data_IF_673206252578
#
_entry.id   IF_673206252578
#
_cell.length_a   1.000
_cell.length_b   1.000
_cell.length_c   1.000
_cell.angle_alpha   90.00
_cell.angle_beta   90.00
_cell.angle_gamma   90.00
#
_symmetry.space_group_name_H-M   'P 1'
#
loop_
_entity.id
_entity.type
_entity.pdbx_description
1 polymer ?
#
# COMPACT_ATOMS: atom_id res chain seq x y z
N UNK A 1 16.99 2.39 25.15
CA UNK A 1 16.68 2.59 26.39
C UNK A 1 17.69 3.54 27.16
N UNK A 2 18.62 4.58 26.67
CA UNK A 2 19.50 4.98 27.44
C UNK A 2 18.63 6.30 28.07
N UNK A 3 18.07 7.24 27.34
CA UNK A 3 17.20 8.29 27.54
C UNK A 3 16.18 8.06 28.55
N UNK A 4 15.40 6.86 28.73
CA UNK A 4 14.90 6.73 29.92
C UNK A 4 15.26 6.54 31.12
N UNK A 5 16.35 5.56 31.45
CA UNK A 5 17.52 5.58 32.11
C UNK A 5 18.07 6.76 32.54
N UNK A 6 18.44 7.72 32.28
CA UNK A 6 18.67 9.03 32.23
C UNK A 6 17.98 10.16 33.06
N UNK A 7 16.76 9.90 32.40
CA UNK A 7 15.83 10.96 33.08
C UNK A 7 15.19 10.46 34.52
N UNK A 8 15.13 8.97 34.54
CA UNK A 8 14.62 8.66 35.87
C UNK A 8 16.16 9.02 36.91
N UNK A 9 17.10 8.59 36.34
CA UNK A 9 17.99 9.12 37.32
C UNK A 9 18.69 10.20 37.70
N UNK A 10 18.01 11.58 36.96
CA UNK A 10 18.05 13.44 37.10
C UNK A 10 17.03 13.14 37.80
N UNK A 11 15.66 12.44 38.29
CA UNK A 11 14.90 12.44 38.93
C UNK A 11 14.95 12.18 40.08
N UNK A 12 15.84 11.14 40.38
CA UNK A 12 16.38 10.71 41.77
C UNK A 12 17.37 11.55 42.26
N UNK A 13 18.28 12.35 41.47
CA UNK A 13 19.57 13.41 41.97
C UNK A 13 18.35 14.80 41.99
N UNK A 14 17.44 15.11 41.62
CA UNK A 14 16.77 16.39 42.20
C UNK A 14 16.80 17.27 41.07
N UNK A 15 17.37 16.90 40.44
CA UNK A 15 18.03 18.41 39.94
C UNK A 15 17.20 18.71 38.10
N UNK A 16 15.79 19.69 38.53
CA UNK A 16 14.38 19.56 37.96
C UNK A 16 15.31 20.59 36.17
N UNK A 17 16.16 21.18 36.46
CA UNK A 17 16.60 21.78 35.43
C UNK A 17 17.15 20.63 34.51
N UNK A 18 17.62 19.81 34.78
CA UNK A 18 18.27 19.00 34.24
C UNK A 18 16.99 17.81 33.24
N UNK A 19 16.38 17.81 34.40
CA UNK A 19 14.87 16.90 34.00
C UNK A 19 14.32 17.42 32.63
N UNK A 20 13.85 18.88 32.70
CA UNK A 20 13.59 19.76 32.05
C UNK A 20 14.10 19.15 30.52
N UNK A 21 15.10 19.54 30.78
CA UNK A 21 15.44 19.83 29.41
C UNK A 21 15.82 18.23 28.86
N UNK A 22 15.90 17.07 29.21
CA UNK A 22 15.84 15.51 29.11
C UNK A 22 14.37 15.20 28.60
N UNK A 23 13.32 16.21 29.26
CA UNK A 23 12.06 15.82 28.62
C UNK A 23 11.43 16.65 27.37
N UNK A 24 12.64 17.67 27.22
CA UNK A 24 12.39 18.18 26.25
C UNK A 24 12.89 17.33 24.59
N UNK A 25 14.31 17.31 25.08
CA UNK A 25 14.89 16.15 24.26
C UNK A 25 14.11 15.08 23.61
N UNK A 26 13.70 14.40 24.76
CA UNK A 26 13.03 13.29 24.36
C UNK A 26 11.65 13.64 23.95
N UNK A 27 10.67 14.86 24.01
CA UNK A 27 9.74 15.06 23.31
C UNK A 27 9.98 15.67 21.82
N UNK A 28 11.40 16.35 21.70
CA UNK A 28 12.07 16.19 20.45
C UNK A 28 12.15 15.58 19.34
N UNK A 29 12.70 14.29 20.09
CA UNK A 29 13.39 13.12 19.52
C UNK A 29 12.15 12.49 18.89
N UNK A 30 10.91 11.94 20.47
CA UNK A 30 9.81 12.13 19.19
C UNK A 30 9.22 12.32 18.35
N UNK A 31 8.76 14.05 18.68
CA UNK A 31 9.07 14.51 16.79
C UNK A 31 9.23 14.46 15.83
N UNK A 32 10.44 14.66 15.99
CA UNK A 32 11.52 14.03 14.90
C UNK A 32 11.46 12.45 14.85
N UNK A 33 11.20 11.52 15.60
CA UNK A 33 11.24 10.01 15.02
C UNK A 33 9.90 9.76 14.40
N UNK A 34 8.47 11.10 14.82
CA UNK A 34 7.37 10.69 14.29
C UNK A 34 7.14 11.74 12.90
N UNK A 35 7.79 12.26 13.03
CA UNK A 35 8.19 12.96 11.80
C UNK A 35 9.13 11.80 10.41
N UNK A 36 10.36 11.16 11.18
CA UNK A 36 11.02 9.60 10.72
C UNK A 36 10.24 8.72 10.04
N UNK A 37 8.81 8.53 11.24
CA UNK A 37 7.80 6.98 10.74
C UNK A 37 6.64 8.02 9.41
N UNK A 38 7.25 8.27 8.65
CA UNK A 38 6.40 9.39 7.47
C UNK A 38 5.10 8.75 7.30
N UNK A 39 4.37 9.37 7.07
CA UNK A 39 2.76 8.93 6.79
C UNK A 39 2.27 7.92 6.02
N UNK A 40 3.14 8.30 4.67
CA UNK A 40 3.33 7.05 3.58
C UNK A 40 3.73 5.35 4.56
N UNK A 41 4.36 5.18 5.03
CA UNK A 41 4.90 3.78 6.25
C UNK A 41 4.13 3.61 6.83
N UNK A 42 3.42 4.51 7.16
CA UNK A 42 2.02 4.15 9.04
C UNK A 42 1.39 3.39 7.63
N UNK A 43 0.76 4.20 6.00
CA UNK A 43 -0.55 3.91 5.18
C UNK A 43 -0.03 2.69 4.60
N UNK A 44 1.50 2.47 4.65
CA UNK A 44 1.72 1.47 3.32
C UNK A 44 1.98 -0.04 4.34
N UNK A 45 1.77 0.06 5.80
CA UNK A 45 1.88 -1.13 6.34
C UNK A 45 0.16 -1.05 7.07
N UNK A 46 -0.65 -0.39 7.08
CA UNK A 46 -2.14 -0.90 7.32
C UNK A 46 -2.34 -1.28 5.62
N UNK A 47 -2.02 -0.85 4.74
CA UNK A 47 -2.57 -1.85 3.51
C UNK A 47 -2.13 -3.00 3.57
N UNK A 48 -0.71 -2.82 3.88
CA UNK A 48 -0.41 -4.61 3.81
C UNK A 48 -1.10 -5.48 4.71
N UNK A 49 -1.49 -5.26 5.88
CA UNK A 49 -2.53 -5.52 7.23
C UNK A 49 -3.98 -5.95 6.12
N UNK A 50 -4.15 -5.61 5.68
CA UNK A 50 -5.54 -5.75 4.82
C UNK A 50 -5.67 -6.26 4.02
N UNK A 51 -6.51 -7.53 3.95
CA UNK A 51 -6.82 -8.41 2.55
C UNK A 51 -7.62 -8.07 2.00
N UNK A 52 -9.08 -7.46 1.96
CA UNK A 52 -9.92 -6.84 1.13
C UNK A 52 -9.38 -5.59 0.53
N UNK A 53 -9.40 -6.09 -0.96
CA UNK A 53 -8.69 -4.85 -1.96
C UNK A 53 -9.64 -3.53 -1.74
N UNK A 54 -11.07 -4.09 -1.73
CA UNK A 54 -11.88 -2.93 -1.60
C UNK A 54 -11.48 -1.88 -0.61
N UNK A 55 -11.58 -2.33 0.45
CA UNK A 55 -10.96 -1.37 1.85
C UNK A 55 -10.00 -0.84 1.38
N UNK A 56 -8.90 -1.44 0.80
CA UNK A 56 -7.51 -1.35 0.45
C UNK A 56 -7.27 -0.17 -0.64
N UNK A 57 -8.31 0.03 -1.59
CA UNK A 57 -8.51 1.16 -2.45
C UNK A 57 -9.33 2.43 -2.05
N UNK A 58 -10.12 1.76 -0.97
CA UNK A 58 -10.78 3.17 -0.31
C UNK A 58 -10.38 4.06 0.49
N UNK A 59 -8.69 3.57 1.29
CA UNK A 59 -7.94 4.13 2.18
C UNK A 59 -6.39 5.19 1.06
N UNK A 60 -6.52 4.27 -0.23
CA UNK A 60 -5.49 4.63 -1.05
C UNK A 60 -6.58 5.91 -1.57
N UNK A 61 -7.66 5.94 -2.32
CA UNK A 61 -8.17 7.30 -2.44
C UNK A 61 -8.12 8.30 -1.27
N UNK A 62 -8.70 7.56 -0.51
CA UNK A 62 -8.46 9.07 0.11
C UNK A 62 -7.28 9.53 0.86
N UNK A 63 -6.37 8.87 1.00
CA UNK A 63 -5.15 9.80 1.04
C UNK A 63 -3.97 10.12 0.15
N UNK A 64 -4.75 9.53 -1.41
CA UNK A 64 -3.68 10.21 -2.37
C UNK A 64 -4.84 11.52 -2.86
N UNK A 65 -6.12 11.36 -2.80
CA UNK A 65 -7.18 12.55 -3.44
C UNK A 65 -6.79 14.24 -2.97
N UNK A 66 -6.20 14.80 -3.62
CA UNK A 66 -6.46 16.10 -3.31
C UNK A 66 -7.59 16.87 -2.36
N UNK A 67 -7.33 16.42 -1.32
CA UNK A 67 -8.35 17.30 -0.60
C UNK A 67 -8.14 19.02 -0.22
N UNK A 68 -9.89 19.43 -0.23
CA UNK A 68 -9.23 21.15 0.09
C UNK A 68 -8.90 21.40 1.43
N UNK A 69 -7.70 21.71 1.67
CA UNK A 69 -7.54 22.61 3.04
C UNK A 69 -7.88 23.65 3.26
N UNK A 70 -8.09 24.02 4.53
CA UNK A 70 -8.69 25.18 4.65
C UNK A 70 -7.57 26.37 4.73
N UNK A 71 -7.74 27.23 4.09
CA UNK A 71 -6.58 28.55 3.74
C UNK A 71 -6.56 28.85 5.03
N UNK A 72 -5.64 29.33 5.58
CA UNK A 72 -5.53 30.69 6.15
C UNK A 72 -6.47 31.87 6.29
N UNK A 73 -7.57 32.36 7.45
CA UNK A 73 -8.94 33.04 7.27
C UNK A 73 -8.34 34.65 6.89
N UNK A 74 -7.18 34.99 5.94
CA UNK A 74 -6.71 36.33 5.27
C UNK A 74 -6.40 35.89 3.51
N UNK A 75 -7.62 36.61 3.07
CA UNK A 75 -7.42 37.22 1.98
C UNK A 75 -7.60 36.34 0.58
N UNK A 76 -8.37 35.97 -0.10
CA UNK A 76 -8.99 35.63 -1.12
C UNK A 76 -7.84 34.86 -2.25
N UNK A 77 -7.27 33.60 -1.39
CA UNK A 77 -6.31 32.94 -2.44
C UNK A 77 -7.40 31.82 -2.61
N UNK A 78 -7.04 30.87 -4.04
CA UNK A 78 -7.45 29.82 -4.43
C UNK A 78 -7.67 28.86 -3.17
N UNK A 79 -8.45 28.00 -3.21
CA UNK A 79 -8.23 26.28 -2.29
C UNK A 79 -6.98 25.94 -2.26
N UNK A 80 -6.53 25.70 -1.01
CA UNK A 80 -5.33 25.03 -1.16
C UNK A 80 -5.66 23.34 -1.01
N UNK A 81 -5.79 23.19 -2.67
CA UNK A 81 -6.04 21.08 -2.36
C UNK A 81 -4.20 20.40 -1.82
N UNK A 82 -4.35 19.96 -0.73
CA UNK A 82 -3.23 18.90 -0.83
C UNK A 82 -3.56 17.67 -0.49
N UNK A 83 -2.99 16.77 -1.04
CA UNK A 83 -3.14 15.00 -0.66
C UNK A 83 -2.75 14.84 0.49
N UNK A 84 -3.22 14.21 1.29
CA UNK A 84 -2.33 13.63 3.08
C UNK A 84 -1.24 12.66 2.73
N UNK A 85 -1.12 12.34 1.42
CA UNK A 85 -0.06 11.29 1.23
C UNK A 85 0.49 12.04 -0.88
N UNK A 86 1.60 12.98 -0.62
CA UNK A 86 2.00 13.26 -2.07
C UNK A 86 2.40 11.77 -2.77
N UNK A 87 2.02 11.54 -4.05
CA UNK A 87 2.27 10.37 -4.78
C UNK A 87 3.89 10.46 -4.81
N UNK A 88 4.62 11.41 -5.29
CA UNK A 88 5.79 11.15 -5.74
C UNK A 88 6.77 11.08 -4.16
N UNK A 89 6.44 11.03 -3.12
CA UNK A 89 6.81 9.94 -2.14
C UNK A 89 6.27 8.89 -1.77
N UNK A 90 5.61 8.22 -2.90
CA UNK A 90 5.02 6.82 -2.48
C UNK A 90 5.59 5.54 -3.15
N UNK A 91 6.49 6.11 -4.29
CA UNK A 91 7.47 5.38 -5.20
C UNK A 91 8.45 5.44 -3.95
N UNK A 92 9.01 5.77 -3.95
CA UNK A 92 10.58 5.87 -3.19
C UNK A 92 9.96 5.16 -1.56
N UNK A 93 8.97 5.39 -1.33
CA UNK A 93 8.92 4.86 0.27
C UNK A 93 8.48 3.56 -0.03
N UNK A 94 7.63 2.94 -1.01
CA UNK A 94 7.70 1.80 -1.75
C UNK A 94 8.90 0.54 -1.64
N UNK A 95 9.78 1.55 -2.63
CA UNK A 95 11.43 0.87 -2.56
C UNK A 95 12.12 0.60 -1.42
N UNK A 96 12.13 1.42 -0.77
CA UNK A 96 12.88 1.24 0.07
C UNK A 96 11.96 0.32 1.53
N UNK A 97 10.70 0.20 0.98
CA UNK A 97 9.89 -1.38 2.47
C UNK A 97 10.59 -2.54 1.37
N UNK A 98 10.60 -2.23 0.19
CA UNK A 98 10.96 -3.58 -0.85
C UNK A 98 12.04 -4.02 -0.10
N UNK A 99 13.49 -3.15 -0.34
CA UNK A 99 14.42 -3.23 0.54
C UNK A 99 15.28 -3.17 1.65
N UNK A 100 14.08 -3.15 2.58
CA UNK A 100 14.15 -3.60 4.24
C UNK A 100 13.27 -4.87 4.37
N UNK A 101 12.34 -5.52 3.75
CA UNK A 101 11.85 -7.17 3.65
C UNK A 101 12.45 -7.69 3.43
N UNK A 102 13.14 -7.34 1.72
CA UNK A 102 14.00 -8.22 1.03
C UNK A 102 15.38 -8.73 2.31
N UNK A 103 16.31 -7.56 2.48
CA UNK A 103 16.97 -7.68 3.72
C UNK A 103 16.65 -8.59 5.10
N UNK A 104 15.44 -8.08 5.82
CA UNK A 104 15.01 -8.80 6.41
C UNK A 104 15.02 -10.14 6.38
N UNK A 105 14.31 -10.85 5.17
CA UNK A 105 13.59 -11.62 5.13
C UNK A 105 14.87 -12.69 4.68
N UNK A 106 16.14 -11.85 4.06
CA UNK A 106 17.03 -12.75 3.34
C UNK A 106 18.09 -13.04 5.17
N UNK A 107 17.91 -12.59 5.84
CA UNK A 107 18.71 -12.41 7.06
C UNK A 107 17.99 -13.67 7.89
N UNK A 108 16.71 -13.68 7.88
CA UNK A 108 15.97 -14.54 9.02
C UNK A 108 15.61 -16.31 8.47
N UNK A 109 15.38 -16.14 6.93
CA UNK A 109 14.71 -17.52 6.06
C UNK A 109 15.60 -17.72 5.31
N UNK A 110 16.84 -17.20 4.85
CA UNK A 110 18.06 -16.73 3.36
C UNK A 110 16.94 -16.55 2.29
N UNK A 111 18.08 -16.75 1.48
CA UNK A 111 18.48 -15.99 -0.08
C UNK A 111 17.20 -16.30 -0.98
N UNK A 112 16.54 -17.81 -0.66
CA UNK A 112 16.14 -18.55 -1.79
C UNK A 112 15.11 -19.18 -1.11
N UNK A 113 14.37 -18.30 0.39
CA UNK A 113 13.16 -18.83 0.73
C UNK A 113 11.73 -18.29 -0.33
N UNK A 114 10.60 -19.22 -0.26
CA UNK A 114 9.53 -18.49 -1.19
C UNK A 114 8.75 -17.74 -0.40
N UNK A 115 8.71 -17.48 0.82
CA UNK A 115 8.07 -16.63 1.49
C UNK A 115 8.16 -15.33 1.19
N UNK A 116 9.37 -15.10 1.28
CA UNK A 116 10.39 -13.54 1.25
C UNK A 116 9.59 -12.97 -0.38
N UNK A 117 9.83 -13.87 -1.03
CA UNK A 117 8.95 -13.28 -2.40
C UNK A 117 7.60 -13.00 -2.56
N UNK A 118 6.98 -13.92 -1.67
CA UNK A 118 5.66 -13.92 -1.62
C UNK A 118 4.96 -12.64 -0.69
N UNK A 119 5.90 -11.98 0.38
CA UNK A 119 5.93 -10.89 0.67
C UNK A 119 6.14 -9.48 -0.03
N UNK A 120 7.41 -9.93 -0.71
CA UNK A 120 7.41 -8.97 -1.82
C UNK A 120 6.41 -8.96 -2.96
N UNK A 121 5.59 -10.13 -3.56
CA UNK A 121 4.46 -9.99 -4.47
C UNK A 121 3.18 -9.02 -4.12
N UNK A 122 2.69 -9.24 -2.42
CA UNK A 122 1.94 -8.42 -1.49
C UNK A 122 2.00 -7.36 -1.34
N UNK A 123 3.29 -6.53 -1.39
CA UNK A 123 4.18 -5.46 -1.51
C UNK A 123 3.61 -5.03 -3.09
N UNK A 124 3.99 -5.38 -4.20
CA UNK A 124 3.84 -5.07 -5.55
C UNK A 124 2.27 -5.04 -6.03
N UNK A 125 1.42 -5.87 -5.61
CA UNK A 125 -0.22 -5.50 -5.32
C UNK A 125 -0.69 -4.34 -4.98
N UNK A 126 -0.05 -3.73 -3.83
CA UNK A 126 -0.19 -2.63 -3.34
C UNK A 126 -0.15 -1.51 -3.40
N UNK A 127 1.42 -1.71 -4.50
CA UNK A 127 1.59 -0.79 -5.68
C UNK A 127 0.92 -0.50 -6.87
N UNK A 128 0.41 -1.95 -7.41
CA UNK A 128 -0.55 -1.63 -8.21
C UNK A 128 -1.70 -1.49 -8.34
N UNK A 129 -2.24 -1.25 -7.15
CA UNK A 129 -3.74 -0.56 -6.83
C UNK A 129 -3.51 0.78 -6.89
N UNK A 130 -2.62 1.32 -6.46
CA UNK A 130 -1.94 2.84 -6.21
C UNK A 130 -1.53 3.27 -7.03
N UNK A 131 -1.06 2.37 -8.06
CA UNK A 131 -1.18 3.08 -9.43
C UNK A 131 -1.90 3.23 -10.08
N UNK A 132 -3.14 2.31 -10.21
CA UNK A 132 -4.81 2.84 -10.83
C UNK A 132 -4.98 3.77 -10.14
N UNK A 133 -4.87 4.25 -8.90
CA UNK A 133 -5.71 5.41 -8.18
C UNK A 133 -4.58 6.68 -8.77
N UNK A 134 -3.38 6.81 -8.97
CA UNK A 134 -2.85 7.93 -9.47
C UNK A 134 -3.24 7.82 -10.95
N UNK A 135 -3.30 6.94 -11.64
CA UNK A 135 -4.19 6.72 -13.15
C UNK A 135 -5.00 7.89 -12.96
N UNK A 136 -6.14 7.25 -12.68
CA UNK A 136 -7.37 7.92 -11.92
C UNK A 136 -7.20 9.32 -11.54
N UNK A 137 -6.62 10.31 -11.09
CA UNK A 137 -6.65 11.43 -10.02
C UNK A 137 -5.45 12.01 -10.73
N UNK A 138 -4.70 12.04 -11.19
CA UNK A 138 -3.15 12.47 -11.88
C UNK A 138 -3.13 12.45 -13.26
N UNK A 139 -3.49 11.64 -13.60
CA UNK A 139 -3.47 11.11 -15.26
C UNK A 139 -2.14 9.92 -15.56
N UNK A 140 -2.24 9.79 -16.94
CA UNK A 140 -1.29 8.93 -17.28
C UNK A 140 -0.14 9.34 -17.38
N UNK A 141 0.60 10.02 -17.70
CA UNK A 141 1.81 10.52 -17.65
C UNK A 141 2.16 10.65 -16.16
N UNK A 142 1.43 10.76 -15.10
CA UNK A 142 1.90 10.73 -13.46
C UNK A 142 2.38 9.09 -13.16
N UNK A 143 0.93 8.81 -13.56
CA UNK A 143 1.30 6.95 -13.28
C UNK A 143 2.62 5.87 -14.12
N UNK A 144 3.01 6.60 -15.49
CA UNK A 144 3.83 6.04 -15.90
C UNK A 144 4.99 6.53 -15.29
N UNK A 145 4.93 7.69 -14.47
CA UNK A 145 6.36 7.97 -14.14
C UNK A 145 6.84 7.23 -12.89
N UNK A 146 5.03 6.93 -11.87
CA UNK A 146 5.15 6.27 -10.82
C UNK A 146 5.69 4.55 -11.00
N UNK A 147 5.24 4.22 -12.25
CA UNK A 147 5.32 2.83 -12.66
C UNK A 147 6.89 2.80 -12.96
N UNK A 148 7.84 4.01 -13.21
CA UNK A 148 9.22 3.98 -14.12
C UNK A 148 9.61 3.61 -12.52
N UNK A 149 9.75 4.48 -11.51
CA UNK A 149 10.42 5.05 -10.44
C UNK A 149 10.56 3.52 -10.12
N UNK A 150 9.05 2.68 -9.79
CA UNK A 150 9.16 1.31 -8.94
C UNK A 150 9.31 0.47 -9.46
N UNK A 151 10.06 0.08 -10.88
CA UNK A 151 10.07 -0.99 -11.86
C UNK A 151 11.52 -1.94 -11.33
N UNK A 152 12.72 -0.57 -10.59
CA UNK A 152 13.89 -1.38 -10.33
C UNK A 152 13.97 -1.62 -8.86
N UNK A 153 12.70 -1.68 -8.27
CA UNK A 153 12.40 -2.13 -6.81
C UNK A 153 12.05 -3.61 -7.10
N UNK A 154 11.51 -3.88 -7.94
CA UNK A 154 11.08 -5.34 -8.08
C UNK A 154 11.52 -5.91 -8.96
N UNK A 155 12.53 -5.69 -9.32
CA UNK A 155 13.85 -6.72 -10.05
C UNK A 155 13.95 -7.72 -9.88
N UNK A 156 14.68 -7.93 -8.75
CA UNK A 156 14.40 -9.42 -8.39
C UNK A 156 13.73 -10.31 -7.80
N UNK A 157 12.02 -9.68 -7.75
CA UNK A 157 11.10 -10.67 -7.67
C UNK A 157 10.58 -10.94 -9.61
N UNK A 158 10.81 -10.13 -9.83
CA UNK A 158 10.73 -10.36 -11.43
C UNK A 158 11.80 -11.59 -11.64
N UNK A 159 12.89 -11.07 -11.95
CA UNK A 159 14.04 -12.19 -12.06
C UNK A 159 13.85 -14.04 -11.57
N UNK A 160 13.03 -13.70 -10.25
CA UNK A 160 13.10 -15.36 -9.68
C UNK A 160 11.31 -16.05 -10.03
N UNK A 161 10.21 -14.64 -10.30
CA UNK A 161 9.37 -15.65 -11.31
C UNK A 161 9.93 -16.07 -12.58
N UNK A 162 10.74 -15.26 -13.04
CA UNK A 162 11.62 -15.90 -14.23
C UNK A 162 11.97 -17.16 -14.25
N UNK A 163 12.50 -17.37 -13.09
CA UNK A 163 13.28 -18.64 -13.46
C UNK A 163 12.59 -19.99 -12.63
N UNK A 164 11.51 -19.35 -12.36
CA UNK A 164 10.30 -20.93 -12.06
C UNK A 164 9.50 -21.43 -13.11
N UNK A 165 9.66 -22.48 -13.51
CA UNK A 165 8.52 -23.21 -14.42
C UNK A 165 7.09 -22.59 -13.89
N UNK A 166 6.13 -21.98 -14.90
CA UNK A 166 5.18 -21.67 -14.73
C UNK A 166 4.43 -22.93 -14.55
N UNK A 167 3.41 -23.15 -13.18
CA UNK A 167 2.95 -24.23 -13.18
C UNK A 167 1.65 -24.79 -14.50
N UNK A 168 1.99 -25.38 -14.90
CA UNK A 168 1.18 -25.86 -15.89
C UNK A 168 -0.27 -25.71 -15.94
N UNK A 169 -0.83 -25.43 -16.69
CA UNK A 169 -2.06 -25.08 -16.49
C UNK A 169 -3.21 -26.65 -16.90
N UNK A 170 -3.23 -27.11 -15.44
CA UNK A 170 -3.50 -28.12 -15.63
C UNK A 170 -5.59 -27.72 -15.59
N UNK A 171 -5.92 -28.26 -16.86
CA UNK A 171 -7.37 -28.01 -16.76
C UNK A 171 -7.92 -27.00 -17.27
N UNK A 172 -7.68 -26.78 -18.41
CA UNK A 172 -9.00 -26.13 -19.59
C UNK A 172 -9.46 -27.34 -19.74
N UNK A 173 -10.86 -27.59 -18.65
CA UNK A 173 -11.82 -27.98 -19.32
C UNK A 173 -13.13 -27.16 -20.35
N UNK A 174 -12.06 -28.19 -21.30
CA UNK A 174 -12.98 -27.93 -22.91
C UNK A 174 -14.66 -28.86 -22.46
N UNK A 175 -15.59 -28.04 -22.33
CA UNK A 175 -16.76 -27.81 -22.91
C UNK A 175 -16.98 -27.59 -24.10
N UNK A 176 -17.11 -28.47 -25.36
CA UNK A 176 -17.13 -27.90 -26.62
C UNK A 176 -18.76 -28.19 -26.47
N UNK A 177 -19.40 -27.56 -27.26
CA UNK A 177 -20.90 -27.61 -27.81
C UNK A 177 -21.51 -28.58 -28.41
N UNK A 178 -22.57 -28.52 -28.18
CA UNK A 178 -23.43 -29.10 -28.94
C UNK A 178 -24.84 -28.48 -29.21
N UNK A 179 -24.24 -28.19 -30.61
CA UNK A 179 -25.50 -27.56 -31.57
C UNK A 179 -27.07 -28.51 -31.62
N UNK A 180 -28.26 -28.43 -31.16
CA UNK A 180 -29.44 -28.74 -31.40
C UNK A 180 -30.37 -28.07 -31.31
N UNK A 181 -30.21 -27.75 -32.87
CA UNK A 181 -31.99 -26.74 -32.97
C UNK A 181 -33.39 -28.15 -33.10
N UNK A 182 -34.20 -26.86 -33.16
CA UNK A 182 -35.60 -28.10 -33.41
C UNK A 182 -35.76 -27.94 -31.90
N UNK A 183 -37.65 -27.87 -31.41
CA UNK A 183 -38.48 -27.34 -31.98
C UNK A 183 -39.47 -26.50 -31.54
N UNK A 184 -40.07 -25.43 -32.01
CA UNK A 184 -40.77 -24.40 -30.91
C UNK A 184 -42.10 -24.60 -31.97
N UNK A 185 -43.09 -25.52 -32.08
CA UNK A 185 -44.48 -25.59 -32.64
C UNK A 185 -45.72 -26.17 -31.59
N UNK A 186 -46.58 -25.29 -31.57
CA UNK A 186 -47.97 -26.13 -31.47
C UNK A 186 -48.21 -25.88 -29.33
N UNK A 187 -48.96 -25.48 -29.48
CA UNK A 187 -50.79 -25.14 -29.24
C UNK A 187 -51.55 -25.78 -28.69
N UNK A 188 -51.94 -26.03 -27.87
CA UNK A 188 -53.85 -26.32 -27.50
C UNK A 188 -53.90 -26.56 -26.11
N UNK A 189 -54.40 -25.42 -25.79
CA UNK A 189 -55.89 -25.31 -24.98
C UNK A 189 -56.39 -26.44 -24.58
N UNK A 190 -57.04 -25.60 -23.32
CA UNK A 190 -58.48 -26.13 -22.66
C UNK A 190 -58.01 -25.31 -21.01
N UNK A 191 -59.14 -24.58 -21.11
CA UNK A 191 -60.63 -24.66 -20.98
C UNK A 191 -60.74 -25.02 -19.47
N UNK A 192 -60.83 -24.45 -17.85
CA UNK A 192 -62.24 -23.89 -17.90
C UNK A 192 -63.09 -24.47 -16.64
N UNK A 193 -63.88 -24.29 -16.10
CA UNK A 193 -64.59 -24.58 -15.01
C UNK A 193 -63.76 -25.02 -13.35
N UNK A 194 -64.42 -24.30 -12.40
CA UNK A 194 -65.60 -23.44 -12.13
C UNK A 194 -65.35 -22.11 -11.13
#
# INVERSE_FOLDING_TARGET
MVLQLNIAEAQQKGDGERVQVLMHISTVMQEELEKKASRVRAMLNKLLRIEDENIRNNILRDQLTPVEVAGAPMGGGAPLMAAMVPWERLAPAIATLVEEVDRQMVAVLGPDDDARYETMERIREVAKQARLIIGDVYGQGVMDTFSADLTPAFHTLMSYKASRPKPEKEGAESGAGVEGAEEAAAEDAAAAEE
#
